data_IF_307335785457
#
_entry.id   IF_307335785457
#
_cell.length_a   1.000
_cell.length_b   1.000
_cell.length_c   1.000
_cell.angle_alpha   90.00
_cell.angle_beta   90.00
_cell.angle_gamma   90.00
#
_symmetry.space_group_name_H-M   'P 1'
#
loop_
_entity.id
_entity.type
_entity.pdbx_description
1 polymer ?
#
# COMPACT_ATOMS: atom_id res chain seq x y z
N UNK A 1 17.19 -14.11 0.74
CA UNK A 1 17.51 -15.54 1.02
C UNK A 1 17.19 -15.78 2.43
N UNK A 2 15.96 -16.26 2.97
CA UNK A 2 15.54 -16.73 4.42
C UNK A 2 15.48 -18.05 4.18
N UNK A 3 16.07 -18.17 5.67
CA UNK A 3 16.14 -19.68 6.75
C UNK A 3 14.99 -19.87 7.07
N UNK A 4 14.78 -21.11 6.81
CA UNK A 4 13.47 -22.14 7.02
C UNK A 4 13.29 -21.82 8.90
N UNK A 5 12.45 -21.71 10.06
CA UNK A 5 12.09 -21.72 11.23
C UNK A 5 10.65 -21.95 10.95
N UNK A 6 9.74 -22.68 10.65
CA UNK A 6 8.86 -22.88 11.11
C UNK A 6 8.16 -23.81 12.47
N UNK A 7 7.69 -22.93 13.51
CA UNK A 7 6.95 -23.43 14.30
C UNK A 7 5.43 -23.39 14.26
N UNK A 8 4.83 -24.59 14.16
CA UNK A 8 3.67 -24.98 14.22
C UNK A 8 2.56 -24.17 15.69
N UNK A 9 1.56 -24.14 15.53
CA UNK A 9 0.37 -23.82 16.36
C UNK A 9 -0.74 -23.61 16.05
N UNK A 10 -2.04 -24.32 16.96
CA UNK A 10 -3.19 -25.10 16.62
C UNK A 10 -4.18 -24.29 15.92
N UNK A 11 -4.98 -25.38 14.97
CA UNK A 11 -6.26 -25.30 14.38
C UNK A 11 -7.40 -24.87 15.62
N UNK A 12 -8.66 -24.27 15.20
CA UNK A 12 -9.75 -24.22 15.69
C UNK A 12 -10.88 -24.40 14.32
N UNK A 13 -11.35 -24.66 14.78
CA UNK A 13 -12.57 -25.51 13.39
C UNK A 13 -13.73 -24.37 13.65
N UNK A 14 -13.84 -24.26 12.05
CA UNK A 14 -15.40 -24.56 11.82
C UNK A 14 -17.02 -23.59 12.43
N UNK A 15 -17.58 -22.87 12.03
CA UNK A 15 -18.57 -22.71 11.87
C UNK A 15 -19.09 -22.25 10.98
N UNK A 16 -20.12 -22.68 10.67
CA UNK A 16 -21.03 -22.91 9.05
C UNK A 16 -22.38 -21.71 9.48
N UNK A 17 -22.89 -20.36 8.73
CA UNK A 17 -24.10 -20.64 8.19
C UNK A 17 -24.41 -19.48 6.97
N UNK A 18 -25.67 -19.68 6.13
CA UNK A 18 -25.69 -19.14 5.41
C UNK A 18 -27.01 -17.92 4.75
N UNK A 19 -27.21 -17.90 3.96
CA UNK A 19 -28.09 -16.66 3.14
C UNK A 19 -27.90 -15.38 3.69
N UNK A 20 -27.61 -14.79 2.39
CA UNK A 20 -28.86 -13.59 1.79
C UNK A 20 -28.04 -12.35 0.87
N UNK A 21 -28.66 -12.43 -0.33
CA UNK A 21 -28.46 -11.08 -1.24
C UNK A 21 -28.96 -9.84 -0.28
N UNK A 22 -29.05 -8.66 -1.03
CA UNK A 22 -29.52 -7.88 -1.80
C UNK A 22 -28.47 -6.48 -2.23
N UNK A 23 -29.42 -5.76 -3.27
CA UNK A 23 -28.70 -4.87 -3.61
C UNK A 23 -29.41 -3.65 -3.31
N UNK A 24 -29.20 -2.64 -4.19
CA UNK A 24 -29.95 -1.32 -3.51
C UNK A 24 -29.67 -0.64 -1.98
N UNK A 25 -29.09 0.42 -2.14
CA UNK A 25 -28.84 1.83 -2.70
C UNK A 25 -28.60 3.57 -1.49
N UNK A 26 -27.67 3.96 -2.24
CA UNK A 26 -28.29 5.61 -1.80
C UNK A 26 -27.51 5.95 -0.87
N UNK A 27 -26.56 6.72 -0.68
CA UNK A 27 -26.40 8.62 0.05
C UNK A 27 -26.46 8.58 1.63
N UNK A 28 -25.35 8.69 1.85
CA UNK A 28 -24.94 10.02 2.85
C UNK A 28 -23.60 10.61 3.22
N UNK A 29 -23.56 12.08 3.31
CA UNK A 29 -22.60 13.02 3.21
C UNK A 29 -21.84 12.60 4.72
N UNK A 30 -20.79 11.90 5.24
CA UNK A 30 -20.13 11.73 5.75
C UNK A 30 -19.03 12.23 5.91
N UNK A 31 -18.92 13.13 6.58
CA UNK A 31 -17.36 13.85 6.46
C UNK A 31 -16.34 13.17 7.21
N UNK A 32 -15.34 12.97 5.76
CA UNK A 32 -14.39 12.24 6.66
C UNK A 32 -13.78 12.86 7.88
N UNK A 33 -13.54 11.40 9.31
CA UNK A 33 -12.63 11.97 10.30
C UNK A 33 -11.02 12.19 9.65
N UNK A 34 -10.82 13.72 9.25
CA UNK A 34 -8.96 13.73 9.58
C UNK A 34 -8.46 13.38 10.22
N UNK A 35 -8.04 11.96 10.23
CA UNK A 35 -7.41 10.91 11.37
C UNK A 35 -6.14 12.08 11.56
N UNK A 36 -6.03 13.20 12.57
CA UNK A 36 -4.79 13.71 12.64
C UNK A 36 -4.18 12.56 13.87
N UNK A 37 -2.79 12.36 13.20
CA UNK A 37 -2.23 11.70 13.93
C UNK A 37 -1.89 12.10 15.11
N UNK A 38 -2.06 11.11 16.06
CA UNK A 38 -1.63 11.90 17.53
C UNK A 38 -0.50 11.66 17.76
N UNK A 39 -0.14 13.29 18.02
CA UNK A 39 1.24 13.95 17.91
C UNK A 39 2.45 13.42 18.79
N UNK A 40 2.43 11.89 19.30
CA UNK A 40 3.37 10.99 19.68
C UNK A 40 4.40 9.90 18.72
N UNK A 41 3.10 9.57 17.38
CA UNK A 41 3.43 8.75 16.66
C UNK A 41 4.08 9.29 15.79
N UNK A 42 3.70 10.45 15.26
CA UNK A 42 4.01 11.38 14.44
C UNK A 42 5.74 11.66 14.21
N UNK A 43 5.99 11.97 15.45
CA UNK A 43 7.16 12.57 16.25
C UNK A 43 8.34 11.38 15.90
N UNK A 44 7.98 9.93 16.52
CA UNK A 44 9.06 9.06 16.44
C UNK A 44 9.12 8.61 14.47
N UNK A 45 7.89 8.35 13.83
CA UNK A 45 8.41 8.37 12.45
C UNK A 45 9.25 9.34 11.91
N UNK A 46 9.14 10.59 12.14
CA UNK A 46 10.51 11.49 11.91
C UNK A 46 11.81 11.44 12.36
N UNK A 47 11.74 10.97 13.84
CA UNK A 47 13.27 10.36 14.07
C UNK A 47 14.08 9.01 13.24
N UNK A 48 13.15 7.91 13.20
CA UNK A 48 13.13 7.37 12.68
C UNK A 48 13.89 7.14 10.52
N UNK A 49 13.24 8.08 10.01
CA UNK A 49 13.47 8.51 8.69
C UNK A 49 14.58 9.36 8.62
N UNK A 50 14.68 9.73 9.70
CA UNK A 50 16.13 11.00 9.95
C UNK A 50 17.23 9.73 10.22
N UNK A 51 16.89 8.62 10.92
CA UNK A 51 17.91 7.78 10.72
C UNK A 51 18.40 7.44 9.52
N UNK A 52 17.62 6.44 9.28
CA UNK A 52 17.40 6.03 7.58
C UNK A 52 18.15 6.83 6.67
N UNK A 53 17.83 8.36 6.83
CA UNK A 53 18.60 8.79 5.35
C UNK A 53 20.27 9.50 6.03
N UNK A 54 20.60 9.03 7.45
CA UNK A 54 21.71 9.35 7.85
C UNK A 54 22.79 8.32 7.32
N UNK A 55 21.86 7.16 7.40
CA UNK A 55 23.09 6.15 7.12
C UNK A 55 23.25 5.81 5.85
N UNK A 56 24.63 5.14 5.22
CA UNK A 56 25.04 4.47 3.84
C UNK A 56 24.21 4.14 2.92
N UNK A 57 23.37 2.60 4.13
CA UNK A 57 22.57 1.66 3.75
C UNK A 57 20.83 1.54 4.42
N UNK A 58 20.40 2.80 4.69
CA UNK A 58 19.17 2.89 5.31
C UNK A 58 18.09 1.80 4.38
N UNK A 59 17.09 1.06 5.09
CA UNK A 59 15.48 0.15 4.66
C UNK A 59 14.32 1.20 5.42
N UNK A 60 13.69 1.43 4.92
CA UNK A 60 12.31 2.06 5.79
C UNK A 60 11.59 0.25 5.35
N UNK A 61 10.43 0.09 6.19
CA UNK A 61 9.91 -0.75 6.22
C UNK A 61 8.49 0.03 7.23
N UNK A 62 7.56 -0.31 5.95
CA UNK A 62 6.04 0.44 6.65
C UNK A 62 5.18 -0.16 6.09
N UNK A 63 3.78 -0.28 6.58
CA UNK A 63 2.39 -0.69 5.78
C UNK A 63 1.79 0.15 4.99
N UNK A 64 1.18 -0.32 4.09
CA UNK A 64 0.07 0.37 3.44
C UNK A 64 -0.72 1.90 4.41
N UNK A 65 -1.66 1.14 5.23
CA UNK A 65 -1.67 2.17 5.64
C UNK A 65 -1.04 3.60 6.77
N UNK A 66 0.13 2.92 7.62
CA UNK A 66 1.33 4.08 7.60
C UNK A 66 2.16 5.10 6.68
N UNK A 67 2.01 4.57 5.38
CA UNK A 67 2.52 5.36 4.17
C UNK A 67 1.22 6.04 3.79
N UNK A 68 -0.04 6.21 3.91
CA UNK A 68 -0.63 6.94 3.53
C UNK A 68 -1.03 8.07 4.61
N UNK A 69 -0.73 8.07 6.11
CA UNK A 69 -0.47 8.63 7.13
C UNK A 69 0.59 9.94 6.87
N UNK A 70 1.98 8.89 6.12
CA UNK A 70 2.68 9.83 6.41
C UNK A 70 3.50 9.93 4.96
N UNK A 71 2.53 10.09 4.00
CA UNK A 71 2.16 10.49 2.56
C UNK A 71 3.63 11.47 2.54
N UNK A 72 3.03 12.59 2.80
CA UNK A 72 3.38 13.72 2.55
C UNK A 72 5.10 13.98 2.94
N UNK A 73 5.24 13.42 3.94
CA UNK A 73 6.93 13.58 4.09
C UNK A 73 7.45 12.17 3.53
N UNK A 74 7.19 11.42 3.26
CA UNK A 74 7.65 10.24 2.56
C UNK A 74 7.65 10.68 0.45
N UNK A 75 7.37 11.17 0.20
CA UNK A 75 6.91 11.50 -0.99
C UNK A 75 7.90 12.67 -1.58
N UNK A 76 8.35 13.94 -0.66
CA UNK A 76 9.34 14.77 -0.62
C UNK A 76 10.87 13.65 -0.38
N UNK A 77 10.62 12.54 -0.46
CA UNK A 77 12.44 12.17 -0.56
C UNK A 77 12.52 11.26 -1.90
N UNK A 78 13.88 11.42 -2.23
CA UNK A 78 14.56 10.55 -3.58
C UNK A 78 14.52 8.98 -2.70
N UNK A 79 14.11 8.07 -3.45
CA UNK A 79 14.36 6.81 -2.57
C UNK A 79 14.47 6.02 -4.40
N UNK A 80 15.89 5.25 -3.79
CA UNK A 80 16.54 4.53 -4.95
C UNK A 80 15.80 3.29 -4.92
N UNK A 81 14.63 2.42 -4.43
CA UNK A 81 13.97 1.71 -4.47
C UNK A 81 12.65 1.72 -3.81
N UNK A 82 11.37 1.41 -4.67
CA UNK A 82 10.26 0.90 -3.72
C UNK A 82 9.33 -0.33 -4.10
N UNK A 83 9.42 -1.19 -3.03
CA UNK A 83 9.04 -2.72 -3.74
C UNK A 83 7.43 -2.59 -2.54
N UNK A 84 6.83 -3.41 -3.53
CA UNK A 84 5.14 -3.43 -2.70
C UNK A 84 4.87 -4.50 -2.83
N UNK A 85 5.10 -5.16 -1.33
CA UNK A 85 3.94 -6.49 -1.14
C UNK A 85 2.82 -6.89 -1.13
N UNK A 86 2.23 -7.20 -1.69
CA UNK A 86 0.95 -7.93 -1.80
C UNK A 86 0.36 -6.89 -2.74
N UNK A 87 0.72 -6.68 -4.38
CA UNK A 87 0.07 -6.22 -5.33
C UNK A 87 -1.40 -5.90 -4.90
N UNK A 88 -1.69 -7.02 -4.72
CA UNK A 88 -3.25 -6.85 -4.87
C UNK A 88 -3.91 -5.69 -4.43
N UNK A 89 -3.11 -5.32 -3.12
CA UNK A 89 -3.21 -3.32 -2.26
C UNK A 89 -3.49 -2.36 -3.73
N UNK A 90 -2.99 -2.04 -4.29
CA UNK A 90 -2.87 -0.98 -5.16
C UNK A 90 -3.37 -1.15 -6.47
N UNK A 91 -4.19 -2.14 -6.53
CA UNK A 91 -5.30 -2.62 -7.88
C UNK A 91 -6.52 -1.45 -8.38
N UNK A 92 -6.56 -1.02 -7.34
CA UNK A 92 -7.66 0.11 -7.77
C UNK A 92 -7.27 1.94 -8.01
N UNK A 93 -7.06 2.40 -8.94
CA UNK A 93 -5.88 3.68 -9.18
C UNK A 93 -6.82 4.53 -8.50
N UNK A 94 -8.30 4.55 -8.21
CA UNK A 94 -8.15 5.55 -7.66
C UNK A 94 -8.59 5.57 -5.82
N UNK A 95 -7.56 4.72 -5.49
CA UNK A 95 -7.61 4.50 -4.04
C UNK A 95 -6.56 5.26 -3.70
N UNK A 96 -6.70 5.67 -2.35
CA UNK A 96 -5.74 6.82 -1.72
C UNK A 96 -4.28 6.15 -1.35
N UNK A 97 -4.41 4.99 -1.16
CA UNK A 97 -2.61 4.49 -0.69
C UNK A 97 -2.36 4.39 -2.10
N UNK A 98 -3.28 3.86 -3.40
CA UNK A 98 -2.86 3.64 -4.88
C UNK A 98 -1.80 5.21 -5.55
N UNK A 99 -2.66 5.92 -5.17
CA UNK A 99 -2.15 7.34 -5.44
C UNK A 99 -0.88 7.58 -5.03
N UNK A 100 -0.88 7.57 -3.49
CA UNK A 100 0.42 7.63 -2.52
C UNK A 100 1.92 7.19 -2.86
N UNK A 101 1.66 5.48 -2.97
CA UNK A 101 2.46 4.59 -3.22
C UNK A 101 2.86 4.75 -4.63
N UNK A 102 2.34 5.48 -5.65
CA UNK A 102 2.53 5.95 -7.52
C UNK A 102 3.58 7.05 -7.50
N UNK A 103 3.00 7.69 -6.56
CA UNK A 103 3.78 9.42 -6.63
C UNK A 103 4.93 9.30 -5.55
N UNK A 104 5.44 8.21 -5.14
CA UNK A 104 7.01 7.58 -4.97
C UNK A 104 7.60 8.35 -5.54
N UNK A 105 9.04 9.14 -5.06
CA UNK A 105 10.04 9.34 -6.16
C UNK A 105 11.04 8.41 -5.80
N UNK A 106 11.22 7.01 -6.81
CA UNK A 106 11.96 6.55 -7.09
C UNK A 106 12.58 5.85 -8.12
N UNK A 107 14.16 5.12 -8.32
CA UNK A 107 14.03 5.06 -9.50
C UNK A 107 14.36 3.46 -10.02
N UNK A 108 14.06 2.58 -9.43
CA UNK A 108 13.28 1.58 -9.41
C UNK A 108 11.86 0.77 -8.50
N UNK A 109 11.23 0.25 -9.44
CA UNK A 109 9.70 -0.22 -8.51
C UNK A 109 9.66 -1.24 -8.89
N UNK A 110 9.51 -2.21 -7.59
CA UNK A 110 8.83 -3.71 -7.88
C UNK A 110 7.90 -3.81 -7.44
N UNK A 111 6.84 -4.52 -7.66
CA UNK A 111 5.74 -5.10 -7.10
C UNK A 111 5.54 -6.75 -6.84
N UNK A 112 5.36 -7.66 -5.92
CA UNK A 112 5.03 -8.66 -5.60
C UNK A 112 3.95 -8.91 -5.27
N UNK A 113 3.52 -10.12 -5.84
CA UNK A 113 1.70 -10.89 -5.76
C UNK A 113 1.57 -12.08 -5.81
N UNK A 114 1.23 -12.89 -5.07
CA UNK A 114 1.09 -13.80 -5.13
C UNK A 114 -0.74 -14.31 -5.76
N UNK A 115 -1.10 -13.19 -6.17
CA UNK A 115 -2.74 -13.29 -6.01
C UNK A 115 -2.80 -13.11 -7.57
N UNK A 116 -3.89 -13.87 -8.18
CA UNK A 116 -4.24 -13.95 -9.62
C UNK A 116 -4.63 -12.46 -9.89
N UNK A 117 -4.29 -11.97 -11.22
CA UNK A 117 -5.26 -10.27 -11.87
C UNK A 117 -6.28 -10.72 -12.46
N UNK A 118 -7.31 -10.03 -11.76
CA UNK A 118 -8.61 -10.53 -11.56
C UNK A 118 -9.66 -10.39 -13.18
N UNK A 119 -8.54 -10.64 -14.36
CA UNK A 119 -8.96 -9.84 -15.69
C UNK A 119 -9.64 -8.33 -16.15
N UNK A 120 -9.87 -7.46 -15.10
CA UNK A 120 -9.73 -6.12 -15.00
C UNK A 120 -9.13 -5.17 -15.46
N UNK A 121 -9.14 -4.93 -16.81
CA UNK A 121 -7.95 -4.15 -17.54
C UNK A 121 -7.32 -3.10 -16.90
N UNK A 122 -8.49 -2.49 -15.85
CA UNK A 122 -8.04 -1.40 -15.28
C UNK A 122 -7.35 -1.29 -13.82
N UNK A 123 -7.42 -3.04 -13.64
CA UNK A 123 -6.05 -3.20 -12.47
C UNK A 123 -5.08 -3.35 -12.94
N UNK A 124 -5.25 -4.09 -14.04
CA UNK A 124 -4.12 -4.37 -14.72
C UNK A 124 -2.82 -3.47 -14.83
N UNK A 125 -3.54 -2.56 -15.50
CA UNK A 125 -3.02 -0.96 -16.00
C UNK A 125 -3.04 -0.24 -14.54
N UNK A 126 -3.29 -0.20 -13.74
CA UNK A 126 -3.10 0.31 -12.40
C UNK A 126 -1.32 -0.28 -11.74
N UNK A 127 -1.42 -1.47 -11.96
CA UNK A 127 -0.32 -2.33 -11.31
C UNK A 127 1.04 -1.57 -12.29
N UNK A 128 0.63 -1.84 -14.12
CA UNK A 128 2.02 -1.44 -14.85
C UNK A 128 2.18 -0.08 -14.27
N UNK A 129 1.29 0.70 -14.22
CA UNK A 129 1.22 2.29 -13.95
C UNK A 129 2.49 2.50 -12.66
N UNK A 130 2.02 1.72 -11.53
CA UNK A 130 2.83 2.15 -10.61
C UNK A 130 4.39 1.63 -11.19
N UNK A 131 4.61 0.19 -12.22
CA UNK A 131 5.88 -0.23 -12.24
C UNK A 131 7.14 0.80 -12.99
N UNK A 132 6.06 1.59 -14.15
CA UNK A 132 6.50 2.03 -15.53
C UNK A 132 5.51 3.46 -15.28
N UNK A 133 6.27 4.63 -14.29
CA UNK A 133 5.09 5.44 -14.91
C UNK A 133 4.94 5.96 -15.85
N UNK A 134 4.14 6.95 -16.74
CA UNK A 134 3.80 7.70 -17.86
C UNK A 134 4.30 7.35 -19.32
N UNK A 135 3.93 5.62 -19.09
CA UNK A 135 4.59 5.11 -20.47
C UNK A 135 3.26 4.29 -20.90
N UNK A 136 1.95 4.27 -20.46
CA UNK A 136 0.46 3.76 -20.84
C UNK A 136 -0.66 4.86 -21.43
N UNK A 137 -0.08 6.38 -20.99
CA UNK A 137 -0.70 7.18 -21.85
C UNK A 137 -1.65 7.25 -20.34
N UNK A 138 -3.02 8.06 -20.59
CA UNK A 138 -3.77 8.69 -19.75
C UNK A 138 -5.10 7.09 -19.47
N UNK A 139 -5.53 6.80 -18.43
CA UNK A 139 -6.59 6.00 -18.50
C UNK A 139 -8.04 6.52 -18.54
N UNK A 140 -9.20 6.37 -20.42
CA UNK A 140 -9.85 6.56 -20.54
C UNK A 140 -10.89 6.70 -19.73
#
# INVERSE_FOLDING_TARGET
ILHDSAVDGPKKKRQSESDESDYESEGSLGSDPECVPSSRGAKKWDALIKRVLRSESGLLVTTYDQLRILGEKLLDIEWGYAVLDEGHRVRNPNAEVTIVCKQLQTVHRIIMTGAPIQNKLSELWSLFDFVFPGKLGVLP
#
